data_IF_279805531524
#
_entry.id   IF_279805531524
#
_cell.length_a   1.000
_cell.length_b   1.000
_cell.length_c   1.000
_cell.angle_alpha   90.00
_cell.angle_beta   90.00
_cell.angle_gamma   90.00
#
_symmetry.space_group_name_H-M   'P 1'
#
loop_
_entity.id
_entity.type
_entity.pdbx_description
1 polymer ?
#
# COMPACT_ATOMS: atom_id res chain seq x y z
N UNK A 1 3.87 -12.06 -5.04
CA UNK A 1 3.10 -12.13 -4.10
C UNK A 1 3.38 -11.54 -2.72
N UNK A 2 2.99 -11.04 -2.20
CA UNK A 2 3.15 -10.49 -0.99
C UNK A 2 2.34 -11.00 0.27
N UNK A 3 3.23 -12.40 1.29
CA UNK A 3 2.09 -13.59 1.68
C UNK A 3 2.06 -12.27 3.26
N UNK A 4 3.24 -11.15 3.64
CA UNK A 4 3.17 -10.03 4.95
C UNK A 4 2.86 -8.73 4.57
N UNK A 5 2.36 -7.84 5.56
CA UNK A 5 2.23 -5.94 5.16
C UNK A 5 3.54 -6.17 4.91
N UNK A 6 3.29 -5.22 3.69
CA UNK A 6 4.53 -4.44 3.25
C UNK A 6 4.65 -2.64 3.66
N UNK A 7 6.02 -2.64 4.62
CA UNK A 7 5.99 -0.99 4.79
C UNK A 7 5.78 -0.39 3.93
N UNK A 8 5.48 1.39 4.22
CA UNK A 8 5.32 1.93 3.31
C UNK A 8 6.80 2.41 2.89
N UNK A 9 7.99 2.34 3.55
CA UNK A 9 9.36 2.49 2.88
C UNK A 9 9.69 1.86 2.24
N UNK A 10 9.13 0.41 1.55
CA UNK A 10 9.38 -0.48 0.62
C UNK A 10 8.81 0.05 -0.99
N UNK A 11 7.33 0.87 -0.98
CA UNK A 11 6.57 0.96 -1.91
C UNK A 11 7.36 2.68 -2.34
N UNK A 12 7.63 3.14 -1.80
CA UNK A 12 8.72 4.44 -1.64
C UNK A 12 9.77 4.56 -2.20
N UNK A 13 10.68 3.25 -2.02
CA UNK A 13 11.85 3.29 -2.61
C UNK A 13 11.52 2.64 -4.37
N UNK A 14 10.33 1.80 -4.85
CA UNK A 14 10.22 0.98 -5.82
C UNK A 14 9.41 2.23 -6.97
N UNK A 15 8.74 3.05 -5.96
CA UNK A 15 8.09 4.09 -6.92
C UNK A 15 8.12 5.57 -6.50
N UNK A 16 9.07 6.35 -6.90
CA UNK A 16 9.51 7.63 -7.00
C UNK A 16 8.52 8.68 -7.10
N UNK A 17 7.68 8.95 -7.55
CA UNK A 17 6.55 10.20 -7.47
C UNK A 17 5.75 9.67 -6.92
N UNK A 18 5.92 10.54 -5.23
CA UNK A 18 5.33 10.59 -3.78
C UNK A 18 4.07 10.93 -4.75
N UNK A 19 3.45 11.47 -5.10
CA UNK A 19 2.40 12.24 -5.37
C UNK A 19 1.37 11.18 -5.94
N UNK A 20 2.01 10.58 -7.05
CA UNK A 20 1.27 9.89 -7.85
C UNK A 20 0.85 7.95 -6.81
N UNK A 21 2.15 7.36 -6.34
CA UNK A 21 2.21 6.50 -5.27
C UNK A 21 1.15 7.12 -4.07
N UNK A 22 0.80 7.90 -3.31
CA UNK A 22 -0.15 8.43 -2.82
C UNK A 22 -1.73 8.66 -3.46
N UNK A 23 -1.70 9.07 -4.26
CA UNK A 23 -3.06 8.78 -4.90
C UNK A 23 -3.59 7.63 -5.57
N UNK A 24 -2.50 6.55 -6.10
CA UNK A 24 -3.02 5.04 -6.14
C UNK A 24 -3.17 4.03 -5.05
N UNK A 25 -2.49 4.14 -4.07
CA UNK A 25 -2.97 3.62 -2.48
C UNK A 25 -4.28 4.39 -2.19
N UNK A 26 -4.49 5.37 -2.16
CA UNK A 26 -5.98 5.82 -1.36
C UNK A 26 -6.76 5.37 -2.71
N UNK A 27 -6.44 5.41 -4.08
CA UNK A 27 -7.88 4.41 -4.98
C UNK A 27 -7.61 3.07 -4.35
N UNK A 28 -6.31 2.15 -4.42
CA UNK A 28 -6.34 0.68 -3.47
C UNK A 28 -7.18 0.84 -2.60
N UNK A 29 -7.25 1.50 -1.63
CA UNK A 29 -7.84 1.71 -0.23
C UNK A 29 -9.42 1.54 -0.14
N UNK A 30 -9.50 2.59 -1.27
CA UNK A 30 -11.15 2.92 -1.36
C UNK A 30 -11.87 1.50 -1.86
N UNK A 31 -11.05 0.95 -3.34
CA UNK A 31 -11.39 0.16 -3.75
C UNK A 31 -11.61 -1.41 -2.77
N UNK A 32 -11.01 -1.12 -1.45
CA UNK A 32 -10.72 -2.31 -0.72
C UNK A 32 -9.76 -3.63 -1.32
N UNK A 33 -8.84 -3.09 -1.86
CA UNK A 33 -8.15 -4.14 -2.83
C UNK A 33 -6.22 -4.11 -1.64
N UNK A 34 -6.56 -3.12 -1.06
CA UNK A 34 -5.32 -2.56 -0.07
C UNK A 34 -5.99 -2.18 1.41
N UNK A 35 -5.14 -3.07 2.44
CA UNK A 35 -6.15 -2.51 3.76
C UNK A 35 -4.40 -2.05 4.26
N UNK A 36 -4.53 -0.46 5.05
CA UNK A 36 -3.88 -0.09 5.84
C UNK A 36 -3.79 -1.08 7.31
N UNK A 37 -2.85 -0.57 7.96
CA UNK A 37 -2.89 -1.10 9.11
C UNK A 37 -1.90 -0.24 9.66
N UNK A 38 -1.87 -0.51 11.33
CA UNK A 38 -1.33 0.57 12.08
C UNK A 38 0.76 0.14 11.47
N UNK A 39 1.55 1.45 11.89
CA UNK A 39 2.57 1.47 11.75
C UNK A 39 2.90 1.75 10.32
N UNK A 40 2.23 1.90 9.65
CA UNK A 40 2.28 2.69 7.66
C UNK A 40 2.43 1.28 7.24
N UNK A 41 2.24 0.27 7.48
CA UNK A 41 1.81 -0.87 7.08
C UNK A 41 1.10 -0.89 5.64
N UNK A 42 0.94 -1.56 4.79
CA UNK A 42 -0.02 -1.64 3.73
C UNK A 42 -0.57 -3.60 3.72
N UNK A 43 -1.42 -4.42 3.20
CA UNK A 43 -1.93 -5.83 3.26
C UNK A 43 -2.60 -5.89 1.89
N UNK A 44 -3.02 -6.66 1.32
CA UNK A 44 -3.63 -7.27 0.39
C UNK A 44 -4.94 -7.88 1.14
N UNK A 45 -6.28 -7.94 0.69
CA UNK A 45 -7.23 -8.61 1.41
C UNK A 45 -7.12 -9.91 1.48
N UNK A 46 -7.48 -10.54 3.05
CA UNK A 46 -7.06 -12.15 3.30
C UNK A 46 -8.75 -12.46 2.59
N UNK A 47 -9.04 -12.65 1.40
CA UNK A 47 -10.26 -13.39 0.70
C UNK A 47 -9.90 -15.33 1.31
#
# INVERSE_FOLDING_TARGET
>A
EAVAPVPQAVLDREWDDAVQRARALDGLVADGLVEPLPDGLYRLPLT
#
